data_IF_755913744344
#
_entry.id   IF_755913744344
#
_cell.length_a   1.000
_cell.length_b   1.000
_cell.length_c   1.000
_cell.angle_alpha   90.00
_cell.angle_beta   90.00
_cell.angle_gamma   90.00
#
_symmetry.space_group_name_H-M   'P 1'
#
loop_
_entity.id
_entity.type
_entity.pdbx_description
1 polymer ?
#
# COMPACT_ATOMS: atom_id res chain seq x y z
N UNK A 1 -2.19 19.48 69.38
CA UNK A 1 -2.55 18.15 69.08
C UNK A 1 -2.42 18.17 67.44
N UNK A 2 -1.88 17.47 66.59
CA UNK A 2 -1.93 17.41 64.78
C UNK A 2 -2.81 16.98 64.35
N UNK A 3 -3.55 17.10 63.41
CA UNK A 3 -4.03 16.72 62.11
C UNK A 3 -4.30 18.08 61.04
N UNK A 4 -3.19 18.43 60.24
CA UNK A 4 -3.40 17.22 58.99
C UNK A 4 -4.10 17.98 57.47
N UNK A 5 -3.42 18.51 56.30
CA UNK A 5 -4.10 18.84 55.53
C UNK A 5 -4.95 17.51 54.66
N UNK A 6 -5.92 18.34 54.09
CA UNK A 6 -6.04 18.34 52.45
C UNK A 6 -6.35 16.73 51.96
N UNK A 7 -7.31 16.66 50.94
CA UNK A 7 -7.46 15.60 50.33
C UNK A 7 -8.93 15.79 49.33
N UNK A 8 -8.80 16.28 48.50
CA UNK A 8 -9.21 16.50 46.78
C UNK A 8 -9.46 15.58 46.97
N UNK A 9 -11.08 14.91 46.89
CA UNK A 9 -11.55 14.02 46.11
C UNK A 9 -11.46 13.84 44.50
N UNK A 10 -10.53 13.09 44.12
CA UNK A 10 -10.63 12.78 42.60
C UNK A 10 -11.59 11.24 42.33
N UNK A 11 -12.56 11.85 42.13
CA UNK A 11 -13.23 10.60 41.10
C UNK A 11 -12.49 10.35 39.89
N UNK A 12 -12.04 9.43 40.15
CA UNK A 12 -11.48 8.93 38.75
C UNK A 12 -12.42 7.50 38.81
N UNK A 13 -13.07 7.72 37.67
CA UNK A 13 -13.90 7.13 36.96
C UNK A 13 -13.09 6.37 36.18
N UNK A 14 -13.29 5.31 36.86
CA UNK A 14 -12.23 3.86 36.42
C UNK A 14 -12.99 3.28 35.04
N UNK A 15 -12.78 3.67 34.24
CA UNK A 15 -13.33 2.75 32.76
C UNK A 15 -12.82 1.71 32.84
N UNK A 16 -13.20 0.83 33.56
CA UNK A 16 -12.66 -0.98 33.53
C UNK A 16 -13.51 -1.41 32.13
N UNK A 17 -13.31 -0.64 31.19
CA UNK A 17 -13.82 -1.54 29.86
C UNK A 17 -13.07 -2.65 29.40
N UNK A 18 -13.74 -4.16 29.98
CA UNK A 18 -13.42 -5.13 30.07
C UNK A 18 -13.66 -5.73 28.41
N UNK A 19 -12.01 -5.53 27.97
CA UNK A 19 -12.35 -5.84 26.48
C UNK A 19 -12.24 -7.54 26.26
N UNK A 20 -12.79 -7.88 26.52
CA UNK A 20 -13.03 -9.36 26.50
C UNK A 20 -14.20 -10.23 25.21
N UNK A 21 -14.25 -9.03 24.38
CA UNK A 21 -14.78 -9.47 23.16
C UNK A 21 -13.66 -8.42 21.84
N UNK A 22 -12.61 -8.87 21.71
CA UNK A 22 -12.12 -8.50 20.44
C UNK A 22 -12.92 -9.10 18.98
N UNK A 23 -14.37 -8.46 18.97
CA UNK A 23 -14.73 -9.18 17.59
C UNK A 23 -14.23 -8.92 16.39
N UNK A 24 -14.09 -10.20 15.93
CA UNK A 24 -13.11 -10.25 14.72
C UNK A 24 -13.70 -9.93 13.59
N UNK A 25 -14.12 -8.63 13.55
CA UNK A 25 -14.91 -7.80 11.94
C UNK A 25 -14.45 -6.55 11.81
N UNK A 26 -13.45 -5.61 12.46
CA UNK A 26 -12.91 -4.60 12.45
C UNK A 26 -11.01 -4.51 11.66
N UNK A 27 -10.90 -6.38 11.30
CA UNK A 27 -9.07 -6.32 11.34
C UNK A 27 -9.00 -6.02 9.59
N UNK A 28 -9.67 -6.62 8.59
CA UNK A 28 -9.40 -6.68 7.39
C UNK A 28 -9.66 -5.01 7.11
N UNK A 29 -10.39 -4.47 7.78
CA UNK A 29 -9.60 -2.60 6.85
C UNK A 29 -8.19 -2.20 7.28
N UNK A 30 -7.92 -2.39 8.25
CA UNK A 30 -6.51 -1.88 9.35
C UNK A 30 -5.81 -2.11 8.64
N UNK A 31 -5.28 -3.29 8.30
CA UNK A 31 -4.42 -4.46 7.33
C UNK A 31 -4.02 -3.59 5.92
N UNK A 32 -4.63 -3.04 5.59
CA UNK A 32 -4.66 -2.91 4.10
C UNK A 32 -3.92 -1.24 4.23
N UNK A 33 -4.36 -0.62 4.87
CA UNK A 33 -3.65 0.99 5.00
C UNK A 33 -2.24 1.01 5.60
N UNK A 34 -2.02 0.18 6.47
CA UNK A 34 -0.58 -0.67 6.58
C UNK A 34 0.20 -1.16 5.47
N UNK A 35 -0.32 -1.35 4.63
CA UNK A 35 0.36 -2.22 3.62
C UNK A 35 0.66 -1.06 2.30
N UNK A 36 -0.18 -0.35 2.16
CA UNK A 36 -0.07 0.47 0.89
C UNK A 36 0.98 1.72 1.22
N UNK A 37 1.45 1.89 2.69
CA UNK A 37 2.66 2.85 2.96
C UNK A 37 3.97 1.73 2.79
N UNK A 38 3.78 1.10 2.85
CA UNK A 38 5.17 0.26 2.53
C UNK A 38 4.75 -0.20 1.06
N UNK A 39 4.30 0.21 0.41
CA UNK A 39 4.65 -0.30 -1.11
C UNK A 39 5.09 0.41 -1.94
N UNK A 40 5.60 0.83 -2.65
CA UNK A 40 6.38 1.47 -3.92
C UNK A 40 6.46 0.97 -5.00
N UNK A 41 5.80 2.14 -6.06
CA UNK A 41 6.01 1.87 -7.59
C UNK A 41 7.47 2.25 -8.20
N UNK A 42 8.19 1.74 -8.47
CA UNK A 42 9.35 2.34 -9.28
C UNK A 42 9.37 1.58 -10.62
N UNK A 43 10.12 3.06 -11.53
CA UNK A 43 10.09 3.19 -13.00
C UNK A 43 11.46 3.41 -13.23
N UNK A 44 12.21 2.51 -14.28
CA UNK A 44 13.34 2.47 -14.63
C UNK A 44 13.62 3.03 -16.87
N UNK A 45 13.72 3.81 -17.28
CA UNK A 45 13.57 4.16 -18.71
C UNK A 45 14.58 3.51 -19.48
N UNK A 46 14.72 2.60 -20.05
CA UNK A 46 16.05 2.02 -20.51
C UNK A 46 17.12 3.10 -21.44
N UNK A 47 18.31 2.93 -21.30
CA UNK A 47 19.00 3.47 -21.80
C UNK A 47 19.23 3.32 -23.36
N UNK A 48 19.33 2.44 -23.15
CA UNK A 48 19.28 2.22 -25.36
C UNK A 48 17.93 2.00 -25.61
N UNK A 49 16.93 2.36 -25.32
CA UNK A 49 15.59 2.50 -25.94
C UNK A 49 14.64 3.45 -25.07
N UNK A 50 14.87 4.49 -25.29
CA UNK A 50 13.78 5.55 -24.24
C UNK A 50 12.21 5.27 -24.32
N UNK A 51 11.51 4.52 -25.06
CA UNK A 51 10.42 3.78 -25.43
C UNK A 51 10.31 2.52 -24.56
N UNK A 52 11.41 1.33 -23.59
CA UNK A 52 11.39 0.68 -23.23
C UNK A 52 11.19 1.30 -21.62
N UNK A 53 10.36 0.60 -21.16
CA UNK A 53 10.42 0.55 -19.62
C UNK A 53 10.25 -0.10 -18.60
N UNK A 54 11.23 -0.19 -17.75
CA UNK A 54 10.72 -1.59 -16.75
C UNK A 54 10.20 -0.72 -15.51
N UNK A 55 9.52 -1.63 -14.85
CA UNK A 55 8.04 -1.22 -13.90
C UNK A 55 8.54 -2.67 -12.40
N UNK A 56 8.66 -1.93 -11.69
CA UNK A 56 9.18 -2.98 -10.43
C UNK A 56 8.65 -2.42 -9.32
N UNK A 57 7.49 -3.04 -8.45
CA UNK A 57 6.96 -2.70 -7.46
C UNK A 57 7.88 -3.36 -6.14
N UNK A 58 8.27 -2.80 -5.36
CA UNK A 58 8.57 -3.31 -3.78
C UNK A 58 7.61 -3.10 -2.79
N UNK A 59 7.85 -4.30 -1.79
CA UNK A 59 6.53 -4.43 -0.81
C UNK A 59 7.66 -4.87 0.28
N UNK A 60 7.61 -4.32 1.39
CA UNK A 60 8.39 -4.84 2.93
C UNK A 60 7.58 -4.83 4.16
N UNK A 61 6.24 -4.98 3.62
CA UNK A 61 5.22 -5.61 4.76
C UNK A 61 5.23 -6.78 4.90
N UNK A 62 4.44 -7.80 6.30
CA UNK A 62 4.56 -9.00 6.51
C UNK A 62 3.82 -9.95 5.33
N UNK A 63 2.45 -9.12 4.52
CA UNK A 63 1.98 -10.22 3.91
C UNK A 63 2.26 -10.17 2.09
N UNK A 64 2.30 -11.41 1.61
CA UNK A 64 3.38 -11.74 0.18
C UNK A 64 2.33 -10.69 -1.06
N UNK A 65 2.81 -9.99 -1.92
CA UNK A 65 2.07 -10.15 -3.09
C UNK A 65 1.90 -11.12 -3.81
N UNK A 66 0.68 -11.17 -4.15
CA UNK A 66 0.14 -12.87 -5.07
C UNK A 66 -0.05 -12.48 -6.46
N UNK A 67 -0.57 -11.27 -6.76
CA UNK A 67 -0.58 -11.21 -8.29
C UNK A 67 -0.21 -9.30 -8.43
N UNK A 68 -0.28 -8.65 -9.41
CA UNK A 68 0.19 -7.28 -9.77
C UNK A 68 -1.10 -7.38 -11.10
N UNK A 69 -1.78 -6.39 -11.52
CA UNK A 69 -2.06 -5.97 -13.17
C UNK A 69 -2.03 -4.77 -13.03
N UNK A 70 -0.51 -4.69 -13.93
CA UNK A 70 -0.35 -3.55 -14.81
C UNK A 70 -1.42 -3.03 -15.80
N UNK A 71 -1.47 -1.42 -15.30
CA UNK A 71 -1.92 -0.88 -16.65
C UNK A 71 -1.52 0.34 -17.13
N UNK A 72 -0.49 0.47 -18.30
CA UNK A 72 0.56 1.46 -18.88
C UNK A 72 0.28 2.39 -19.24
N UNK A 73 -1.08 3.09 -19.27
CA UNK A 73 -1.71 4.46 -18.94
C UNK A 73 -2.20 4.13 -20.99
N UNK A 74 -1.68 3.50 -21.63
CA UNK A 74 -1.46 3.27 -23.27
C UNK A 74 -3.12 2.46 -23.89
N UNK A 75 -3.35 2.16 -22.82
CA UNK A 75 -4.27 1.18 -23.16
C UNK A 75 -4.25 -0.42 -23.08
N UNK A 76 -3.25 -1.00 -23.16
CA UNK A 76 -2.49 -2.18 -22.29
C UNK A 76 -2.31 -2.68 -21.46
N UNK A 77 -2.96 -3.78 -20.94
CA UNK A 77 -2.88 -4.19 -19.50
C UNK A 77 -1.47 -5.73 -19.55
N UNK A 78 -1.26 -6.04 -18.75
CA UNK A 78 -0.54 -7.00 -18.47
C UNK A 78 -0.35 -7.77 -16.78
N UNK A 79 -0.79 -9.36 -16.44
CA UNK A 79 -0.99 -9.64 -15.33
C UNK A 79 0.17 -10.37 -14.83
N UNK A 80 0.88 -10.36 -13.67
CA UNK A 80 1.79 -10.94 -13.03
C UNK A 80 2.18 -11.40 -11.80
N UNK A 81 2.46 -13.04 -11.56
CA UNK A 81 2.23 -13.38 -10.04
C UNK A 81 4.06 -12.44 -9.97
N UNK A 82 5.03 -12.23 -10.61
CA UNK A 82 6.37 -11.43 -9.79
C UNK A 82 5.95 -9.98 -9.94
N UNK A 83 6.94 -9.37 -9.02
CA UNK A 83 6.69 -7.49 -8.66
C UNK A 83 7.48 -6.80 -9.85
N UNK A 84 7.96 -7.57 -11.05
CA UNK A 84 8.52 -6.61 -12.23
C UNK A 84 7.29 -6.95 -13.24
N UNK A 85 7.50 -5.97 -14.28
CA UNK A 85 6.84 -5.76 -16.19
C UNK A 85 7.70 -5.04 -16.18
N UNK A 86 7.59 -5.45 -17.82
CA UNK A 86 9.01 -4.61 -19.09
C UNK A 86 7.34 -4.18 -20.18
N UNK A 87 7.16 -2.59 -20.46
CA UNK A 87 6.34 -2.64 -21.82
C UNK A 87 7.24 -1.62 -22.66
N UNK A 88 7.00 -2.06 -23.71
CA UNK A 88 7.53 -1.03 -25.38
C UNK A 88 6.17 -0.09 -25.31
N UNK A 89 6.35 1.25 -24.97
CA UNK A 89 4.97 2.38 -25.96
C UNK A 89 5.84 2.56 -27.24
N UNK A 90 4.68 2.57 -27.79
CA UNK A 90 4.49 2.88 -29.46
C UNK A 90 5.07 4.54 -29.82
N UNK A 91 4.18 5.35 -28.89
CA UNK A 91 4.37 6.95 -29.25
C UNK A 91 4.71 7.45 -28.22
N UNK A 92 5.52 8.60 -28.55
CA UNK A 92 5.90 9.64 -27.35
C UNK A 92 5.00 10.36 -26.60
N UNK A 93 4.65 10.17 -25.49
CA UNK A 93 3.75 10.85 -24.56
C UNK A 93 4.16 10.85 -22.74
N UNK A 94 3.23 11.49 -22.25
CA UNK A 94 2.49 11.24 -20.55
C UNK A 94 2.07 10.56 -20.74
N UNK A 95 2.38 8.86 -20.02
CA UNK A 95 1.72 7.95 -19.43
C UNK A 95 1.46 7.99 -17.83
N UNK A 96 -0.19 7.48 -17.48
CA UNK A 96 -0.44 7.18 -15.75
C UNK A 96 -0.37 6.42 -16.01
N UNK A 97 1.19 5.33 -15.40
CA UNK A 97 1.15 3.94 -15.09
C UNK A 97 0.45 3.65 -13.45
N UNK A 98 -0.73 2.56 -13.34
CA UNK A 98 -1.03 1.83 -12.48
C UNK A 98 -1.02 0.59 -12.10
N UNK A 99 -0.48 -0.29 -10.81
CA UNK A 99 -0.30 -0.91 -10.93
C UNK A 99 -1.38 -1.53 -9.72
N UNK A 100 -2.21 -2.93 -9.89
CA UNK A 100 -2.95 -2.90 -8.89
C UNK A 100 -2.33 -4.23 -8.11
N UNK A 101 -1.49 -3.58 -6.94
CA UNK A 101 -1.23 -4.82 -6.36
C UNK A 101 -1.98 -5.70 -5.42
N UNK A 102 -2.27 -7.45 -5.44
CA UNK A 102 -3.05 -7.59 -4.84
C UNK A 102 -2.05 -8.75 -3.78
N UNK A 103 -2.43 -8.20 -2.59
CA UNK A 103 -1.64 -8.75 -1.23
C UNK A 103 -2.32 -10.00 -0.11
N UNK A 104 -1.70 -10.61 0.70
CA UNK A 104 -2.92 -11.67 1.39
C UNK A 104 -3.55 -12.26 0.53
N UNK A 105 -3.54 -12.79 -0.86
CA UNK A 105 -4.64 -13.70 -1.54
C UNK A 105 -5.51 -12.83 -1.83
N UNK A 106 -5.42 -11.95 -2.43
CA UNK A 106 -6.27 -10.14 -2.61
C UNK A 106 -7.39 -9.48 -1.94
N UNK A 107 -6.74 -9.91 -0.23
CA UNK A 107 -7.67 -9.29 0.61
C UNK A 107 -7.17 -8.08 0.70
N UNK A 108 -6.19 -7.52 0.31
CA UNK A 108 -5.83 -6.37 -0.20
C UNK A 108 -5.70 -6.05 -1.46
N UNK A 109 -5.58 -4.86 -1.71
CA UNK A 109 -5.58 -4.78 -3.26
C UNK A 109 -4.62 -2.57 -2.96
N UNK A 110 -3.90 -2.34 -3.37
CA UNK A 110 -2.66 -1.49 -3.56
C UNK A 110 -2.61 -0.97 -4.65
N UNK A 111 -2.95 0.06 -5.31
CA UNK A 111 -2.77 0.89 -6.27
C UNK A 111 -2.11 1.82 -6.56
N UNK A 112 -0.54 1.78 -6.27
CA UNK A 112 0.43 2.79 -6.32
C UNK A 112 0.04 3.32 -8.09
N UNK A 113 0.29 4.66 -7.83
CA UNK A 113 0.27 4.99 -9.80
C UNK A 113 1.72 6.09 -9.93
N UNK A 114 2.13 6.16 -11.46
CA UNK A 114 3.16 6.63 -11.32
C UNK A 114 3.25 7.51 -13.39
N UNK A 115 3.28 8.48 -12.94
CA UNK A 115 3.55 9.30 -14.50
C UNK A 115 5.06 9.03 -14.99
N UNK A 116 4.99 8.68 -16.53
CA UNK A 116 6.03 8.43 -17.23
C UNK A 116 6.45 9.38 -18.64
N UNK A 117 7.16 10.00 -18.73
CA UNK A 117 7.52 10.88 -20.19
C UNK A 117 7.96 9.72 -20.72
N UNK A 118 7.57 9.48 -22.01
CA UNK A 118 7.96 8.96 -22.99
C UNK A 118 8.67 9.50 -24.45
N UNK A 119 9.49 9.93 -24.65
CA UNK A 119 10.32 10.70 -25.84
C UNK A 119 10.27 9.68 -26.66
#
# INVERSE_FOLDING_TARGET
>A
MKTKLLGILFLTVSVFSTFSSCRKVEEDIVDCLGENILTSLHVNVSGTNPKQVEFNVSHSGENQITSIVWNFGDGTTTTTTGTTATHLYNAAGTYEVKADVNINNGKCTISPKRSVDIQ
#
